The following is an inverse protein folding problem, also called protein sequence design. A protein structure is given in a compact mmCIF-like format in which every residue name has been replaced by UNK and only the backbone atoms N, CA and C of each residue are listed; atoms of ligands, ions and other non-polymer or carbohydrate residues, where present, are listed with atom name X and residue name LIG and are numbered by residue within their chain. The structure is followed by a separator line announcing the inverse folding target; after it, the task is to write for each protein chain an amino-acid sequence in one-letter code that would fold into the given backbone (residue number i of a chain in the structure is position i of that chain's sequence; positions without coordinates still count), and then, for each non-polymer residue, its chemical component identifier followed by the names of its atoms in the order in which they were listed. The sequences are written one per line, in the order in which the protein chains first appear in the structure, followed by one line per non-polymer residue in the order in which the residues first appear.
data_IF_246506339181
#
_entry.id   IF_246506339181
#
_cell.length_a   1.000
_cell.length_b   1.000
_cell.length_c   1.000
_cell.angle_alpha   90.00
_cell.angle_beta   90.00
_cell.angle_gamma   90.00
#
_symmetry.space_group_name_H-M   'P 1'
#
loop_
_entity.id
_entity.type
_entity.pdbx_description
1 polymer ?
#
# COMPACT_ATOMS: atom_id res chain seq x y z
N UNK A 1 2.93 -8.25 -11.60
CA UNK A 1 3.84 -7.93 -10.56
C UNK A 1 4.70 -7.10 -11.18
N UNK A 2 5.55 -6.09 -10.50
CA UNK A 2 6.75 -5.71 -10.65
C UNK A 2 7.85 -5.39 -9.65
N UNK A 3 9.17 -5.42 -10.12
CA UNK A 3 10.42 -5.91 -9.30
C UNK A 3 11.26 -4.34 -9.55
N UNK A 4 11.58 -3.55 -8.54
CA UNK A 4 12.41 -3.10 -8.35
C UNK A 4 13.55 -2.77 -7.29
N UNK A 5 15.02 -2.74 -7.97
CA UNK A 5 15.82 -3.20 -7.03
C UNK A 5 16.25 -1.15 -7.03
N UNK A 6 16.48 -1.20 -5.49
CA UNK A 6 17.44 -0.30 -4.91
C UNK A 6 19.03 -0.14 -4.57
N UNK A 7 20.04 0.51 -5.13
CA UNK A 7 21.35 0.05 -4.80
C UNK A 7 21.80 1.74 -4.99
N UNK A 8 23.06 1.51 -4.23
CA UNK A 8 24.41 2.52 -4.36
C UNK A 8 25.30 2.62 -5.28
N UNK A 9 24.57 4.01 -5.92
CA UNK A 9 25.79 4.24 -6.81
C UNK A 9 26.64 5.68 -6.74
N UNK A 10 27.60 5.82 -6.67
CA UNK A 10 28.78 7.03 -6.33
C UNK A 10 27.66 7.77 -4.91
N UNK A 11 27.77 7.35 -4.06
CA UNK A 11 27.28 7.39 -2.51
C UNK A 11 25.99 7.91 -2.61
N UNK A 12 25.02 7.71 -4.07
CA UNK A 12 23.79 8.23 -3.80
C UNK A 12 23.22 6.79 -3.98
N UNK A 13 21.57 7.24 -3.48
CA UNK A 13 20.58 5.33 -4.12
C UNK A 13 20.01 5.63 -5.11
N UNK A 14 20.05 4.74 -6.25
CA UNK A 14 19.70 4.75 -7.29
C UNK A 14 18.20 3.62 -6.91
N UNK A 15 17.75 3.78 -8.45
CA UNK A 15 16.43 2.58 -7.85
C UNK A 15 16.46 2.18 -9.37
N UNK A 16 16.20 0.77 -9.81
CA UNK A 16 16.19 0.34 -11.34
C UNK A 16 15.31 -0.75 -11.49
N UNK A 17 14.71 -1.11 -12.57
CA UNK A 17 13.38 -2.49 -12.60
C UNK A 17 14.21 -3.49 -13.07
N UNK A 18 15.97 -2.91 -13.28
CA UNK A 18 16.72 -4.61 -14.06
C UNK A 18 17.56 -4.33 -12.42
N UNK A 19 17.94 -6.06 -12.33
CA UNK A 19 18.60 -5.95 -11.47
C UNK A 19 20.35 -5.35 -11.71
N UNK A 20 21.12 -4.59 -11.10
CA UNK A 20 22.20 -4.39 -11.58
C UNK A 20 23.32 -5.12 -11.13
N UNK A 21 24.14 -5.24 -12.42
CA UNK A 21 25.25 -6.07 -12.02
C UNK A 21 26.35 -6.32 -11.47
N UNK A 22 26.52 -4.65 -11.38
CA UNK A 22 28.84 -4.39 -10.32
C UNK A 22 27.82 -3.56 -9.26
N UNK A 23 26.79 -3.06 -8.86
CA UNK A 23 26.37 -2.50 -7.77
C UNK A 23 25.87 -2.97 -6.56
N UNK A 24 25.96 -3.33 -5.46
CA UNK A 24 25.15 -3.32 -4.04
C UNK A 24 23.76 -3.20 -4.18
N UNK A 25 23.13 -4.12 -4.17
CA UNK A 25 21.63 -4.02 -3.83
C UNK A 25 21.84 -4.07 -2.35
N UNK A 26 20.60 -2.85 -2.28
CA UNK A 26 20.45 -2.20 -1.18
C UNK A 26 19.38 -2.85 -0.19
N UNK A 27 18.27 -3.35 -1.32
CA UNK A 27 16.63 -3.82 -0.78
C UNK A 27 16.31 -3.75 -2.26
N UNK A 28 15.48 -4.71 -2.60
CA UNK A 28 14.17 -5.26 -3.37
C UNK A 28 12.77 -5.32 -2.81
N UNK A 29 12.22 -3.88 -4.10
CA UNK A 29 10.78 -4.23 -3.94
C UNK A 29 9.94 -4.81 -4.50
N UNK A 30 9.19 -5.87 -4.66
CA UNK A 30 8.22 -6.62 -5.56
C UNK A 30 6.83 -6.16 -5.06
N UNK A 31 6.35 -5.46 -6.27
CA UNK A 31 4.32 -5.29 -6.13
C UNK A 31 3.57 -6.07 -6.87
N UNK A 32 2.89 -6.70 -6.13
CA UNK A 32 1.94 -7.44 -6.36
C UNK A 32 0.29 -6.73 -6.62
N UNK A 33 -0.43 -7.24 -7.96
CA UNK A 33 -1.96 -7.06 -7.47
C UNK A 33 -2.58 -8.02 -7.06
N UNK A 34 -3.26 -7.98 -5.90
CA UNK A 34 -4.38 -9.04 -5.28
C UNK A 34 -4.47 -9.68 -6.63
N UNK A 35 -4.94 -9.84 -8.33
CA UNK A 35 -5.45 -10.73 -8.98
C UNK A 35 -4.48 -11.72 -9.14
N UNK A 36 -2.57 -11.55 -9.09
CA UNK A 36 -1.62 -11.76 -9.20
C UNK A 36 -1.43 -13.04 -8.25
N UNK A 37 -2.18 -12.93 -6.84
CA UNK A 37 -2.40 -13.87 -5.82
C UNK A 37 -3.04 -14.70 -5.99
N UNK A 38 -4.73 -14.52 -6.34
CA UNK A 38 -5.67 -14.87 -5.88
C UNK A 38 -6.14 -16.06 -6.48
N UNK A 39 -5.81 -16.15 -8.45
CA UNK A 39 -5.76 -17.03 -9.00
C UNK A 39 -4.45 -17.74 -9.05
N UNK A 40 -3.73 -17.84 -8.64
CA UNK A 40 -2.74 -18.83 -8.46
C UNK A 40 -1.29 -18.73 -7.24
N UNK A 41 -2.22 -19.02 -6.17
CA UNK A 41 -2.03 -18.54 -4.62
C UNK A 41 -0.53 -19.66 -4.49
N UNK A 42 -0.52 -21.04 -4.91
CA UNK A 42 0.49 -21.53 -4.65
C UNK A 42 1.46 -21.44 -5.18
N UNK A 43 1.33 -21.11 -6.72
CA UNK A 43 2.54 -20.14 -7.71
C UNK A 43 2.99 -19.46 -7.26
N UNK A 44 2.81 -18.52 -6.59
CA UNK A 44 2.99 -17.05 -6.03
C UNK A 44 3.29 -17.53 -4.30
N UNK A 45 3.40 -18.59 -3.94
CA UNK A 45 3.89 -18.59 -2.76
C UNK A 45 5.03 -19.33 -3.17
N UNK A 46 4.97 -20.27 -4.18
CA UNK A 46 6.28 -20.38 -4.78
C UNK A 46 7.17 -19.41 -5.33
N UNK A 47 6.97 -18.55 -5.77
CA UNK A 47 7.39 -17.60 -6.60
C UNK A 47 7.95 -16.45 -5.15
N UNK A 48 7.49 -16.30 -4.57
CA UNK A 48 8.26 -15.34 -3.46
C UNK A 48 9.52 -16.17 -2.56
N UNK A 49 9.15 -17.32 -2.46
CA UNK A 49 10.32 -18.53 -1.81
C UNK A 49 11.43 -18.61 -2.54
N UNK A 50 11.42 -18.90 -3.65
CA UNK A 50 12.52 -18.38 -5.28
C UNK A 50 13.15 -17.56 -5.19
N UNK A 51 12.28 -16.05 -4.86
CA UNK A 51 12.70 -14.75 -5.07
C UNK A 51 13.50 -13.65 -3.93
N UNK A 52 13.14 -14.56 -2.49
CA UNK A 52 13.69 -14.05 -1.62
C UNK A 52 13.71 -15.14 -0.22
N UNK A 53 13.43 -16.12 -0.39
CA UNK A 53 13.59 -17.31 0.31
C UNK A 53 12.39 -17.26 1.62
N UNK A 54 12.16 -16.81 1.23
CA UNK A 54 10.83 -16.38 2.50
C UNK A 54 10.08 -17.33 2.37
N UNK A 55 9.99 -17.68 3.32
CA UNK A 55 8.27 -19.36 3.54
C UNK A 55 6.96 -18.44 4.33
N UNK A 56 6.26 -18.49 3.33
CA UNK A 56 5.18 -17.70 4.34
C UNK A 56 4.13 -18.34 4.70
N UNK A 57 3.73 -18.10 6.11
CA UNK A 57 2.91 -18.89 6.88
C UNK A 57 0.89 -18.94 5.99
N UNK A 58 0.17 -19.90 5.90
CA UNK A 58 -0.84 -19.95 4.98
C UNK A 58 -1.88 -19.54 5.42
N UNK A 59 -1.65 -19.45 6.91
CA UNK A 59 -2.70 -18.18 7.71
C UNK A 59 -2.84 -16.67 7.17
N UNK A 60 -1.32 -16.17 7.31
CA UNK A 60 -1.05 -15.17 6.28
C UNK A 60 -0.87 -14.96 4.85
N UNK A 61 -1.29 -16.00 4.22
CA UNK A 61 -1.82 -16.32 2.92
C UNK A 61 -3.17 -15.89 2.56
N UNK A 62 -3.55 -16.30 3.90
CA UNK A 62 -5.37 -16.08 3.88
C UNK A 62 -5.97 -14.79 4.12
N UNK A 63 -4.85 -14.21 5.55
CA UNK A 63 -5.27 -12.52 5.60
C UNK A 63 -4.81 -12.05 4.84
N UNK A 64 -3.80 -11.79 3.71
CA UNK A 64 -3.45 -10.99 2.70
C UNK A 64 -4.96 -11.30 1.59
N UNK A 65 -5.52 -12.60 1.34
CA UNK A 65 -6.35 -12.65 0.37
C UNK A 65 -7.74 -12.25 0.71
N UNK A 66 -7.78 -12.00 2.60
CA UNK A 66 -9.24 -11.30 2.87
C UNK A 66 -9.72 -10.00 2.77
N UNK A 67 -10.42 -9.58 1.65
CA UNK A 67 -10.95 -8.07 1.67
C UNK A 67 -11.47 -7.54 3.27
N UNK A 68 -11.54 -8.35 3.82
CA UNK A 68 -12.36 -7.51 5.45
C UNK A 68 -11.34 -7.26 6.32
N UNK A 69 -9.61 -8.25 6.20
CA UNK A 69 -9.12 -8.54 6.67
C UNK A 69 -8.76 -6.75 7.99
N UNK A 70 -8.97 -6.89 8.94
CA UNK A 70 -8.67 -5.78 9.56
C UNK A 70 -7.26 -5.16 9.83
N UNK A 71 -7.13 -4.09 9.98
CA UNK A 71 -5.54 -3.27 10.18
C UNK A 71 -4.87 -4.29 11.12
N UNK A 72 -3.36 -5.10 10.91
CA UNK A 72 -2.61 -6.09 11.54
C UNK A 72 -1.32 -5.91 11.43
N UNK A 73 -0.79 -6.34 12.36
CA UNK A 73 1.02 -6.27 12.16
C UNK A 73 1.14 -7.59 13.05
N UNK A 74 2.07 -8.33 12.61
CA UNK A 74 2.03 -9.44 12.62
C UNK A 74 4.27 -9.96 12.18
N UNK A 75 4.41 -10.37 13.50
CA UNK A 75 6.20 -10.51 13.81
C UNK A 75 6.43 -11.44 13.81
N UNK A 76 7.05 -12.24 13.02
CA UNK A 76 7.43 -13.53 13.00
C UNK A 76 9.04 -13.47 12.26
N UNK A 77 9.92 -14.63 12.89
CA UNK A 77 11.07 -14.76 13.24
C UNK A 77 11.90 -14.41 11.81
N UNK A 78 11.06 -14.86 10.69
CA UNK A 78 12.28 -14.20 9.58
C UNK A 78 11.66 -13.54 8.97
N UNK A 79 10.32 -12.70 9.01
CA UNK A 79 9.48 -11.68 8.42
C UNK A 79 8.93 -10.63 8.84
N UNK A 80 7.92 -9.85 8.45
CA UNK A 80 6.66 -9.10 9.51
C UNK A 80 5.79 -8.81 8.30
N UNK A 81 4.79 -9.19 8.96
CA UNK A 81 3.56 -8.71 7.84
C UNK A 81 2.67 -7.91 8.49
N UNK A 82 2.49 -6.52 7.77
CA UNK A 82 1.78 -5.45 7.80
C UNK A 82 0.19 -5.29 7.18
N UNK A 83 -0.62 -4.97 7.59
CA UNK A 83 -2.14 -5.11 6.94
C UNK A 83 -2.43 -4.14 7.30
N UNK A 84 -2.57 -2.82 6.48
CA UNK A 84 -3.21 -1.92 6.40
C UNK A 84 -4.31 -1.36 5.56
N UNK A 85 -5.12 -0.81 5.65
CA UNK A 85 -6.84 -0.60 5.16
C UNK A 85 -6.69 0.90 4.49
N UNK A 86 -6.33 1.28 3.33
CA UNK A 86 -6.42 2.43 2.51
C UNK A 86 -7.94 2.76 2.73
N UNK A 87 -8.30 4.20 2.38
CA UNK A 87 -9.26 4.46 2.61
C UNK A 87 -8.93 4.73 0.73
N UNK A 88 -10.11 4.14 -0.21
CA UNK A 88 -10.97 4.41 -1.53
C UNK A 88 -11.01 5.63 -1.60
N UNK A 89 -10.35 6.24 -2.34
CA UNK A 89 -10.92 7.98 -2.81
C UNK A 89 -11.38 8.20 -4.30
N UNK A 90 -12.27 9.12 -4.93
CA UNK A 90 -13.00 9.21 -6.39
C UNK A 90 -11.76 8.92 -7.56
N UNK A 91 -10.54 8.79 -6.89
CA UNK A 91 -9.13 8.63 -7.93
C UNK A 91 -8.75 7.45 -7.99
N UNK A 92 -8.68 6.69 -7.23
CA UNK A 92 -9.29 5.45 -7.25
C UNK A 92 -9.76 4.38 -8.44
N UNK A 93 -9.21 3.45 -9.31
CA UNK A 93 -10.26 2.97 -10.05
C UNK A 93 -10.16 1.24 -9.95
N UNK A 94 -10.31 0.94 -8.15
CA UNK A 94 -10.31 -0.22 -7.72
C UNK A 94 -11.69 -1.04 -7.84
N UNK A 95 -11.70 -2.08 -8.85
CA UNK A 95 -12.75 -2.54 -8.83
C UNK A 95 -13.02 -3.37 -7.55
N UNK A 96 -13.73 -2.67 -6.73
CA UNK A 96 -14.87 -3.08 -5.44
C UNK A 96 -16.00 -3.97 -5.75
N UNK A 97 -16.11 -5.14 -5.47
CA UNK A 97 -17.11 -5.73 -6.11
C UNK A 97 -18.48 -5.30 -5.06
N UNK A 98 -19.46 -5.54 -5.61
CA UNK A 98 -20.61 -4.32 -5.33
C UNK A 98 -20.91 -4.59 -4.00
N UNK A 99 -21.12 -5.99 -3.40
CA UNK A 99 -21.17 -6.39 -2.16
C UNK A 99 -20.19 -5.43 -0.67
N UNK A 100 -19.14 -4.87 -1.13
CA UNK A 100 -18.46 -4.62 -0.23
C UNK A 100 -18.61 -2.90 0.15
N UNK A 101 -19.02 -2.38 -1.22
CA UNK A 101 -19.25 -1.05 -1.06
C UNK A 101 -20.60 -0.57 -0.56
N UNK A 102 -21.83 -1.35 -1.09
CA UNK A 102 -22.86 -0.94 -0.41
C UNK A 102 -22.97 -0.96 0.75
N UNK A 103 -22.91 -2.52 1.59
CA UNK A 103 -23.10 -2.38 2.84
C UNK A 103 -21.97 -1.40 3.98
N UNK A 104 -20.92 -0.54 3.06
CA UNK A 104 -20.28 0.62 3.72
C UNK A 104 -20.43 1.96 3.53
N UNK A 105 -21.20 2.09 2.39
CA UNK A 105 -21.93 3.38 1.61
C UNK A 105 -23.28 3.59 2.47
N UNK A 106 -23.71 2.71 2.40
CA UNK A 106 -25.01 2.95 3.49
C UNK A 106 -24.97 3.76 5.06
N UNK A 107 -23.82 3.33 5.51
CA UNK A 107 -23.38 3.83 6.92
C UNK A 107 -22.71 4.91 6.61
N UNK A 108 -21.72 4.99 6.16
CA UNK A 108 -20.67 6.07 6.17
C UNK A 108 -20.37 6.72 4.82
N UNK A 109 -20.56 6.36 3.91
CA UNK A 109 -19.73 6.54 2.61
C UNK A 109 -18.36 6.55 2.45
N UNK A 110 -17.80 5.75 3.31
CA UNK A 110 -16.36 5.48 3.53
C UNK A 110 -16.05 4.21 2.91
N UNK A 111 -15.30 3.81 1.90
CA UNK A 111 -14.79 2.70 1.55
C UNK A 111 -12.93 2.58 1.64
N UNK A 112 -12.57 1.07 2.20
CA UNK A 112 -11.51 0.88 2.58
C UNK A 112 -10.70 -0.42 1.76
N UNK A 113 -10.05 -0.54 1.72
CA UNK A 113 -9.48 -1.67 0.74
C UNK A 113 -7.59 -1.90 1.36
N UNK A 114 -7.45 -3.30 1.50
CA UNK A 114 -6.44 -3.66 2.33
C UNK A 114 -4.94 -3.85 1.28
N UNK A 115 -4.18 -3.23 1.99
CA UNK A 115 -2.64 -3.38 1.33
C UNK A 115 -1.81 -4.58 2.39
N UNK A 116 -1.15 -5.03 1.52
CA UNK A 116 -0.36 -6.52 2.08
C UNK A 116 0.56 -5.35 2.08
N UNK A 117 1.89 -5.37 3.32
CA UNK A 117 3.47 -5.20 3.36
C UNK A 117 3.97 -6.90 4.03
N UNK A 118 4.56 -7.22 3.64
CA UNK A 118 5.81 -8.23 4.27
C UNK A 118 7.11 -7.68 3.96
N UNK A 119 8.02 -7.48 5.14
CA UNK A 119 9.07 -7.07 5.07
C UNK A 119 9.94 -8.17 5.43
N UNK A 120 11.27 -8.00 4.93
CA UNK A 120 12.64 -8.39 5.89
C UNK A 120 13.77 -7.52 5.80
N UNK A 121 14.80 -7.87 6.36
CA UNK A 121 15.85 -6.80 5.91
C UNK A 121 16.32 -6.13 4.64
N UNK A 122 16.44 -6.97 3.82
CA UNK A 122 16.66 -6.69 2.66
C UNK A 122 15.20 -6.75 1.32
N UNK A 123 13.70 -7.31 1.72
CA UNK A 123 13.15 -7.00 0.66
C UNK A 123 11.79 -6.48 1.09
N UNK A 124 11.19 -5.94 0.77
CA UNK A 124 9.45 -5.41 0.90
C UNK A 124 8.90 -6.26 -0.54
N UNK A 125 8.06 -6.91 -0.12
CA UNK A 125 6.42 -7.29 -1.17
C UNK A 125 5.42 -6.51 -0.54
N UNK A 126 4.85 -6.29 -1.41
CA UNK A 126 3.21 -5.31 -1.38
C UNK A 126 2.51 -6.37 -2.47
N UNK A 127 1.21 -6.40 -1.64
CA UNK A 127 0.39 -7.16 -2.46
C UNK A 127 -1.08 -6.20 -2.27
N UNK A 128 -1.52 -5.64 -3.37
CA UNK A 128 -2.84 -4.32 -3.50
C UNK A 128 -3.52 -5.04 -4.69
N UNK A 129 -4.78 -4.12 -4.41
CA UNK A 129 -6.08 -3.61 -4.93
C UNK A 129 -5.06 -3.26 -6.30
N UNK A 130 -5.52 -3.79 -7.68
CA UNK A 130 -5.18 -2.72 -9.18
C UNK A 130 -5.91 -1.84 -9.23
N UNK A 131 -5.32 -0.10 -9.55
CA UNK A 131 -6.04 1.22 -9.66
C UNK A 131 -5.63 1.62 -7.88
N UNK A 132 -5.15 1.25 -7.22
CA UNK A 132 -4.53 1.90 -5.90
C UNK A 132 -3.55 3.01 -6.77
N UNK A 133 -4.21 4.22 -6.32
CA UNK A 133 -3.95 5.47 -6.66
C UNK A 133 -2.47 5.56 -6.02
N UNK A 134 -2.34 5.50 -4.39
CA UNK A 134 -1.13 5.85 -3.80
C UNK A 134 -0.13 5.29 -3.92
N UNK A 135 -0.08 4.22 -4.24
CA UNK A 135 1.05 3.22 -4.79
C UNK A 135 1.46 3.63 -6.29
N UNK A 136 0.27 3.98 -7.23
CA UNK A 136 0.72 4.45 -8.22
C UNK A 136 1.61 5.42 -8.77
N UNK A 137 1.03 6.74 -7.76
CA UNK A 137 1.78 8.28 -7.83
C UNK A 137 2.64 7.51 -6.89
N UNK A 138 3.36 7.08 -6.23
CA UNK A 138 4.32 6.86 -5.38
C UNK A 138 5.43 6.12 -6.50
N UNK A 139 4.84 5.44 -7.51
CA UNK A 139 5.79 4.44 -8.58
C UNK A 139 6.27 5.26 -10.02
N UNK A 140 5.12 6.75 -10.15
CA UNK A 140 5.12 7.16 -10.81
C UNK A 140 6.34 8.29 -10.80
N UNK A 141 6.63 8.61 -9.09
CA UNK A 141 7.64 9.51 -8.58
C UNK A 141 9.05 8.64 -8.61
N UNK A 142 8.93 7.38 -8.22
CA UNK A 142 10.08 6.73 -9.24
C UNK A 142 10.69 6.64 -10.21
N UNK A 143 9.87 6.26 -11.03
CA UNK A 143 10.33 6.36 -12.38
C UNK A 143 10.65 7.75 -12.79
N UNK A 144 10.04 9.20 -12.37
CA UNK A 144 10.11 10.35 -12.71
C UNK A 144 11.85 10.16 -12.41
N UNK A 145 11.80 9.71 -11.52
CA UNK A 145 13.57 10.02 -10.47
C UNK A 145 14.34 9.29 -11.21
N UNK A 146 14.29 8.07 -11.93
CA UNK A 146 14.89 7.62 -12.80
C UNK A 146 15.52 8.14 -13.93
N UNK A 147 14.54 8.93 -14.47
CA UNK A 147 14.67 9.60 -16.05
C UNK A 147 15.67 11.00 -15.69
N UNK A 148 15.99 11.33 -14.64
CA UNK A 148 16.23 12.93 -14.36
C UNK A 148 17.66 12.91 -14.38
N UNK A 149 18.63 13.35 -15.10
CA UNK A 149 20.08 13.43 -14.58
C UNK A 149 20.35 13.51 -13.40
N UNK A 150 21.28 13.62 -13.31
CA UNK A 150 21.77 13.19 -11.33
C UNK A 150 22.41 14.64 -11.16
N UNK A 151 22.11 15.62 -11.96
CA UNK A 151 22.98 16.83 -11.64
C UNK A 151 21.96 17.92 -10.95
N UNK A 152 20.64 18.23 -10.85
CA UNK A 152 19.79 18.25 -10.33
C UNK A 152 19.86 18.80 -8.69
N UNK A 153 20.67 19.39 -7.68
CA UNK A 153 21.00 18.80 -6.38
C UNK A 153 19.90 19.72 -5.72
N UNK A 154 19.02 20.05 -6.45
CA UNK A 154 17.92 21.25 -6.04
C UNK A 154 16.41 20.29 -5.46
N UNK A 155 16.57 19.54 -4.64
CA UNK A 155 15.08 18.87 -4.22
C UNK A 155 14.85 17.81 -4.65
N UNK A 156 16.05 16.81 -4.50
CA UNK A 156 15.94 15.49 -4.81
C UNK A 156 15.24 15.10 -3.24
N UNK A 157 13.81 14.75 -2.81
CA UNK A 157 13.81 13.69 -1.81
C UNK A 157 14.32 12.36 -1.96
N UNK A 158 15.23 12.14 -1.18
CA UNK A 158 16.20 10.85 -1.35
C UNK A 158 15.25 9.43 -0.78
N UNK A 159 15.47 8.86 -1.90
CA UNK A 159 15.00 7.50 -1.77
C UNK A 159 15.27 6.78 -0.41
N UNK A 160 13.90 5.76 -0.80
CA UNK A 160 14.16 4.64 0.86
C UNK A 160 15.90 4.04 0.87
N UNK A 161 16.06 4.06 2.00
CA UNK A 161 17.46 3.10 2.22
C UNK A 161 17.40 1.82 2.28
N UNK A 162 16.16 1.14 2.74
CA UNK A 162 16.02 0.03 3.19
C UNK A 162 14.01 -0.54 3.50
N UNK A 163 13.61 -1.40 3.22
CA UNK A 163 12.29 -1.88 2.69
C UNK A 163 11.10 -1.15 4.02
N UNK A 164 11.83 -1.02 5.09
CA UNK A 164 10.68 -0.21 6.88
C UNK A 164 10.67 1.04 6.00
N UNK A 165 11.52 2.07 5.42
CA UNK A 165 11.99 3.48 5.26
C UNK A 165 11.06 3.16 3.90
N UNK A 166 10.48 2.51 3.35
CA UNK A 166 9.86 2.50 2.01
C UNK A 166 8.28 2.49 2.21
N UNK A 167 8.28 1.01 3.44
CA UNK A 167 7.19 1.17 3.53
C UNK A 167 6.29 2.45 4.95
N UNK A 168 7.03 3.04 5.43
CA UNK A 168 6.72 4.10 5.79
C UNK A 168 6.14 5.10 5.30
N UNK A 169 6.97 5.45 3.94
CA UNK A 169 6.58 6.50 3.27
C UNK A 169 5.30 5.78 2.06
N UNK A 170 5.04 4.79 2.05
CA UNK A 170 4.08 4.28 1.62
C UNK A 170 2.62 4.71 2.47
N UNK A 171 2.89 3.75 3.11
CA UNK A 171 1.36 4.40 4.55
C UNK A 171 1.33 5.56 4.75
N UNK A 172 2.49 6.75 4.63
CA UNK A 172 2.29 7.72 5.19
C UNK A 172 1.58 8.61 3.76
N UNK A 173 1.74 8.06 2.57
CA UNK A 173 0.91 8.45 1.21
C UNK A 173 -0.76 7.94 1.51
N UNK A 174 -0.75 7.04 1.83
CA UNK A 174 -2.48 6.57 2.35
C UNK A 174 -2.68 6.93 3.25
N UNK A 175 -2.33 7.10 4.54
CA UNK A 175 -2.64 7.78 5.39
C UNK A 175 -2.87 9.42 5.05
N UNK A 176 -2.13 10.27 4.45
CA UNK A 176 -3.43 11.25 4.26
C UNK A 176 -4.07 11.54 3.59
N UNK A 177 -4.84 10.20 2.38
CA UNK A 177 -6.28 10.46 2.36
C UNK A 177 -7.19 10.09 3.46
N UNK A 178 -6.96 9.94 4.60
CA UNK A 178 -8.15 10.38 6.03
C UNK A 178 -8.11 11.33 6.29
N UNK A 179 -7.01 12.50 6.35
CA UNK A 179 -6.80 13.90 6.61
C UNK A 179 -8.11 14.54 5.54
N UNK A 180 -8.30 14.18 4.62
CA UNK A 180 -9.70 14.78 3.80
C UNK A 180 -10.81 14.67 4.26
N UNK A 181 -10.76 13.62 4.66
CA UNK A 181 -12.44 12.84 5.71
C UNK A 181 -13.18 13.94 6.65
N UNK A 182 -11.55 14.56 7.76
CA UNK A 182 -12.16 15.48 8.33
C UNK A 182 -13.01 16.57 8.01
N UNK A 183 -13.21 17.49 7.30
CA UNK A 183 -14.15 17.93 6.38
C UNK A 183 -15.49 17.72 6.42
N UNK A 184 -15.82 16.61 5.65
CA UNK A 184 -17.38 16.08 5.56
C UNK A 184 -17.25 15.46 6.70
N UNK A 185 -16.77 14.43 7.99
CA UNK A 185 -17.36 14.03 8.63
C UNK A 185 -17.66 15.45 9.94
N UNK A 186 -16.92 16.24 9.93
CA UNK A 186 -17.24 17.63 10.83
C UNK A 186 -18.63 18.19 10.21
N UNK A 187 -19.13 18.69 9.09
CA UNK A 187 -20.31 18.75 8.23
C UNK A 187 -21.03 18.13 8.84
N UNK A 188 -21.07 16.73 8.46
CA UNK A 188 -22.22 15.72 9.40
C UNK A 188 -22.27 15.60 10.42
N UNK A 189 -21.52 15.86 11.57
CA UNK A 189 -21.85 15.68 13.19
C UNK A 189 -22.44 16.98 13.41
N UNK A 190 -21.88 18.29 12.67
CA UNK A 190 -23.10 19.47 12.78
C UNK A 190 -24.04 19.50 12.57
N UNK A 191 -24.84 18.53 11.24
CA UNK A 191 -25.74 18.27 10.50
C UNK A 191 -26.50 17.64 10.92
N UNK A 192 -26.15 16.95 11.92
CA UNK A 192 -26.65 15.87 13.01
C UNK A 192 -27.34 16.88 14.30
N UNK A 193 -26.15 17.06 14.94
CA UNK A 193 -26.46 17.84 15.84
C UNK A 193 -27.08 19.30 16.06
N UNK A 194 -27.70 20.10 14.64
CA UNK A 194 -28.62 20.83 14.42
C UNK A 194 -30.07 19.93 14.10
N UNK A 195 -30.03 19.08 13.73
CA UNK A 195 -31.16 18.44 13.69
C UNK A 195 -31.80 17.86 15.27
N UNK A 196 -30.47 17.76 15.95
CA UNK A 196 -30.80 17.17 17.22
C UNK A 196 -31.55 18.48 17.85
N UNK A 197 -30.98 19.61 18.15
CA UNK A 197 -31.45 20.73 18.52
C UNK A 197 -32.71 21.10 18.36
N UNK A 198 -32.90 21.26 16.79
CA UNK A 198 -34.36 21.64 15.80
C UNK A 198 -35.67 20.72 16.50
N UNK A 199 -35.03 19.17 17.35
CA UNK A 199 -36.53 18.83 18.03
C UNK A 199 -36.84 17.82 16.98
N UNK A 200 -36.43 17.61 15.65
CA UNK A 200 -36.98 16.50 14.84
C UNK A 200 -37.02 15.63 14.84
N UNK A 201 -38.02 15.15 16.20
CA UNK A 201 -38.44 13.04 16.77
C UNK A 201 -38.51 12.05 15.56
N UNK A 202 -37.67 11.81 14.21
CA UNK A 202 -37.73 10.97 13.63
C UNK A 202 -36.75 10.09 13.68
N UNK A 203 -36.68 9.29 14.67
CA UNK A 203 -36.40 7.87 14.74
C UNK A 203 -37.33 7.03 15.10
N UNK A 204 -37.25 6.57 14.35
CA UNK A 204 -38.66 5.10 13.62
C UNK A 204 -37.40 4.57 12.61
#
# INVERSE_FOLDING_TARGET
MKEYYFYNEHKKICVSIEKPEEQEVLFRWIDYTRDDVVHKSEQWLQDIFQKTELSLNEFHLNDILNLEHPCTLDVMDDYELLIFRKLITPDDQIATGESALEAHEKVFGLATTPVSFIFTPTVLVTVREQGNKSIEHYLERINNSMKRPSDDQTRTRRLPKHPLDLSLRLLNVMVDGYLDLRVPLTRRVEYWQQELLQGHRRFT
#
